data_IF_238142337863
#
_entry.id   IF_238142337863
#
_cell.length_a   1.000
_cell.length_b   1.000
_cell.length_c   1.000
_cell.angle_alpha   90.00
_cell.angle_beta   90.00
_cell.angle_gamma   90.00
#
_symmetry.space_group_name_H-M   'P 1'
#
loop_
_entity.id
_entity.type
_entity.pdbx_description
1 polymer ?
#
# COMPACT_ATOMS: atom_id res chain seq x y z
N UNK A 1 -4.37 -11.78 -31.98
CA UNK A 1 -5.07 -12.69 -31.30
C UNK A 1 -6.46 -12.22 -30.44
N UNK A 2 -7.46 -12.97 -30.57
CA UNK A 2 -8.60 -12.56 -30.49
C UNK A 2 -8.67 -13.65 -29.32
N UNK A 3 -8.90 -12.68 -27.93
CA UNK A 3 -9.59 -13.46 -26.86
C UNK A 3 -10.60 -13.90 -26.94
N UNK A 4 -11.12 -15.29 -26.27
CA UNK A 4 -12.47 -15.62 -25.98
C UNK A 4 -13.04 -14.79 -25.00
N UNK A 5 -14.66 -14.76 -25.10
CA UNK A 5 -15.44 -13.84 -24.08
C UNK A 5 -14.88 -14.27 -23.03
N UNK A 6 -14.54 -15.73 -22.16
CA UNK A 6 -14.38 -16.07 -20.81
C UNK A 6 -13.11 -15.39 -20.51
N UNK A 7 -12.32 -15.68 -21.49
CA UNK A 7 -10.78 -15.33 -20.87
C UNK A 7 -10.67 -13.61 -20.91
N UNK A 8 -11.36 -13.26 -21.92
CA UNK A 8 -11.45 -11.38 -22.21
C UNK A 8 -12.10 -11.14 -20.26
N UNK A 9 -12.82 -12.10 -20.14
CA UNK A 9 -13.52 -11.66 -18.34
C UNK A 9 -12.54 -11.74 -17.33
N UNK A 10 -11.98 -12.91 -17.48
CA UNK A 10 -11.36 -13.31 -16.36
C UNK A 10 -10.14 -12.16 -16.09
N UNK A 11 -9.32 -11.96 -17.32
CA UNK A 11 -8.37 -10.45 -17.13
C UNK A 11 -8.96 -9.72 -16.79
N UNK A 12 -10.24 -9.14 -17.04
CA UNK A 12 -10.79 -7.77 -16.35
C UNK A 12 -10.35 -8.05 -14.82
N UNK A 13 -11.03 -9.23 -14.61
CA UNK A 13 -11.12 -9.52 -12.80
C UNK A 13 -10.27 -9.34 -12.37
N UNK A 14 -8.94 -10.20 -12.78
CA UNK A 14 -7.46 -10.39 -12.36
C UNK A 14 -7.33 -8.71 -12.44
N UNK A 15 -7.17 -7.61 -13.11
CA UNK A 15 -6.83 -6.69 -13.08
C UNK A 15 -7.35 -5.89 -12.45
N UNK A 16 -8.90 -5.96 -12.21
CA UNK A 16 -9.65 -5.09 -10.52
C UNK A 16 -8.91 -5.52 -9.69
N UNK A 17 -8.64 -7.16 -9.43
CA UNK A 17 -8.32 -7.42 -7.98
C UNK A 17 -6.45 -7.21 -7.59
N UNK A 18 -5.99 -6.86 -8.88
CA UNK A 18 -4.76 -6.02 -8.32
C UNK A 18 -4.97 -4.94 -7.98
N UNK A 19 -5.55 -3.88 -8.58
CA UNK A 19 -5.82 -2.51 -8.16
C UNK A 19 -6.32 -2.87 -7.32
N UNK A 20 -7.39 -3.31 -6.32
CA UNK A 20 -8.12 -3.05 -5.02
C UNK A 20 -6.79 -3.75 -3.97
N UNK A 21 -6.15 -4.67 -4.61
CA UNK A 21 -4.90 -4.48 -3.50
C UNK A 21 -4.01 -3.78 -3.79
N UNK A 22 -3.45 -3.06 -4.25
CA UNK A 22 -2.80 -1.96 -4.69
C UNK A 22 -3.60 -0.85 -3.84
N UNK A 23 -4.54 -0.15 -3.78
CA UNK A 23 -5.51 0.01 -2.84
C UNK A 23 -4.90 -0.07 -1.20
N UNK A 24 -5.42 -1.50 -1.09
CA UNK A 24 -5.55 -1.96 0.20
C UNK A 24 -4.53 -1.48 1.08
N UNK A 25 -3.49 -1.85 0.31
CA UNK A 25 -1.59 -1.17 0.87
C UNK A 25 -1.86 0.06 0.90
N UNK A 26 -1.82 0.96 0.14
CA UNK A 26 -1.72 2.00 0.13
C UNK A 26 -2.82 2.57 1.54
N UNK A 27 -3.76 2.20 1.91
CA UNK A 27 -5.05 2.59 2.87
C UNK A 27 -4.50 2.25 4.01
N UNK A 28 -3.67 1.00 4.23
CA UNK A 28 -2.57 0.15 5.30
C UNK A 28 -1.59 1.32 5.88
N UNK A 29 -0.72 1.46 4.98
CA UNK A 29 0.00 2.55 4.90
C UNK A 29 -0.54 4.16 5.78
N UNK A 30 -1.59 4.20 4.96
CA UNK A 30 -2.05 5.26 5.68
C UNK A 30 -2.39 5.49 7.20
N UNK A 31 -3.10 4.22 7.69
CA UNK A 31 -3.77 4.08 9.13
C UNK A 31 -2.49 4.36 9.98
N UNK A 32 -1.02 3.19 9.34
CA UNK A 32 -0.11 3.26 10.31
C UNK A 32 0.40 4.76 10.45
N UNK A 33 0.52 5.69 8.80
CA UNK A 33 1.04 6.87 9.42
C UNK A 33 0.30 8.06 10.20
N UNK A 34 -1.19 7.80 10.31
CA UNK A 34 -2.05 8.03 11.40
C UNK A 34 -1.88 7.88 12.71
N UNK A 35 -1.74 6.61 12.86
CA UNK A 35 -1.35 5.95 14.76
C UNK A 35 0.04 6.79 14.50
N UNK A 36 1.18 6.57 13.58
CA UNK A 36 2.50 7.21 14.11
C UNK A 36 2.33 8.92 14.26
N UNK A 37 1.37 9.51 13.42
CA UNK A 37 1.80 10.85 13.96
C UNK A 37 0.11 11.33 15.28
N UNK A 38 -0.30 10.08 15.66
CA UNK A 38 -1.33 10.15 16.97
C UNK A 38 0.28 10.12 17.87
N UNK A 39 0.72 9.33 17.54
CA UNK A 39 1.78 8.63 18.91
C UNK A 39 2.69 9.80 19.12
N UNK A 40 3.34 10.61 17.90
CA UNK A 40 4.01 11.43 18.08
C UNK A 40 3.56 12.92 18.75
N UNK A 41 2.06 12.49 18.52
CA UNK A 41 1.35 13.81 19.43
C UNK A 41 0.82 13.67 20.94
N UNK A 42 0.93 12.43 21.16
CA UNK A 42 0.76 12.08 22.78
C UNK A 42 2.23 11.68 23.46
N UNK A 43 3.44 11.28 23.10
CA UNK A 43 4.17 11.00 23.85
C UNK A 43 5.26 12.38 23.98
N UNK A 44 5.15 13.41 22.79
CA UNK A 44 6.29 14.46 23.00
C UNK A 44 7.57 13.62 22.89
N UNK A 45 8.38 14.59 23.79
CA UNK A 45 9.71 14.52 23.62
C UNK A 45 9.94 12.41 23.88
N UNK A 46 9.08 11.68 24.33
CA UNK A 46 9.28 10.28 24.60
C UNK A 46 9.27 9.43 23.51
N UNK A 47 8.94 10.14 22.28
CA UNK A 47 8.45 9.72 20.84
C UNK A 47 9.35 8.72 20.18
N UNK A 48 11.11 8.63 20.42
CA UNK A 48 11.91 8.45 20.21
C UNK A 48 12.29 6.92 20.45
N UNK A 49 11.44 6.61 21.77
CA UNK A 49 11.63 5.25 22.13
C UNK A 49 10.32 4.70 21.85
N UNK A 50 9.07 5.29 22.23
CA UNK A 50 7.71 4.62 22.41
C UNK A 50 7.12 4.48 20.98
N UNK A 51 7.30 5.44 19.77
CA UNK A 51 6.71 5.53 18.43
C UNK A 51 7.80 4.90 16.96
N UNK A 52 9.11 4.37 18.01
CA UNK A 52 9.59 4.31 17.33
C UNK A 52 9.40 2.44 16.03
N UNK A 53 8.46 1.71 16.75
CA UNK A 53 8.38 0.51 15.92
C UNK A 53 7.33 0.73 15.32
N UNK A 54 6.46 2.18 15.21
CA UNK A 54 5.48 2.23 14.53
C UNK A 54 5.92 3.34 12.88
N UNK A 55 7.10 4.27 13.57
CA UNK A 55 8.03 4.49 12.32
C UNK A 55 8.41 3.56 11.53
N UNK A 56 9.26 2.52 12.20
CA UNK A 56 9.93 1.35 11.50
C UNK A 56 8.96 0.78 10.60
N UNK A 57 7.84 0.61 11.10
CA UNK A 57 6.83 -0.45 9.95
C UNK A 57 6.33 0.86 9.08
N UNK A 58 6.14 2.06 9.18
CA UNK A 58 5.94 3.17 7.99
C UNK A 58 7.22 3.01 6.84
N UNK A 59 8.17 3.11 7.50
CA UNK A 59 9.26 3.05 6.45
C UNK A 59 8.95 1.54 5.62
N UNK A 60 9.10 0.09 6.26
CA UNK A 60 9.10 -0.54 5.91
C UNK A 60 7.88 -0.69 4.79
N UNK A 61 6.58 0.05 4.53
CA UNK A 61 5.95 0.16 4.15
C UNK A 61 5.85 0.67 2.85
N UNK A 62 6.66 1.87 2.76
CA UNK A 62 7.25 2.91 1.79
C UNK A 62 6.88 2.36 0.30
N UNK A 63 7.68 1.34 -0.11
CA UNK A 63 7.92 1.04 -1.40
C UNK A 63 6.93 0.17 -1.83
N UNK A 64 6.16 -0.35 -1.02
CA UNK A 64 4.44 -1.11 -1.10
C UNK A 64 3.64 -0.11 -1.33
N UNK A 65 3.67 0.62 -0.45
CA UNK A 65 2.12 1.82 -0.22
C UNK A 65 2.04 2.81 -1.39
N UNK A 66 2.15 2.58 -2.68
CA UNK A 66 2.17 2.78 -3.83
C UNK A 66 1.12 2.25 -4.66
N UNK A 67 -0.01 2.81 -5.52
CA UNK A 67 -0.42 1.86 -6.83
C UNK A 67 0.60 1.48 -7.89
N UNK A 68 0.75 0.36 -8.49
CA UNK A 68 1.75 0.00 -9.02
C UNK A 68 0.56 -0.05 -10.37
N UNK A 69 -0.15 -0.50 -10.12
CA UNK A 69 -1.41 -0.76 -11.38
C UNK A 69 -1.17 -2.12 -12.01
N UNK A 70 -1.81 -2.49 -13.01
CA UNK A 70 -1.89 -3.32 -13.42
C UNK A 70 -0.72 -3.75 -15.41
N UNK A 71 -0.41 -3.07 -15.57
CA UNK A 71 0.64 -2.58 -16.33
C UNK A 71 1.82 -2.29 -16.00
N UNK A 72 2.27 -3.13 -15.90
CA UNK A 72 4.15 -3.00 -15.91
C UNK A 72 4.88 -2.36 -17.09
N UNK A 73 4.54 -0.90 -16.69
CA UNK A 73 5.47 0.03 -17.41
C UNK A 73 7.11 -0.38 -17.38
N UNK A 74 7.36 -1.07 -18.00
CA UNK A 74 8.99 -1.41 -17.90
C UNK A 74 9.65 -0.29 -16.59
N UNK A 75 10.25 -1.76 -15.59
CA UNK A 75 10.81 -1.41 -14.80
C UNK A 75 12.45 -1.19 -15.10
N UNK A 76 12.70 -0.18 -15.19
CA UNK A 76 13.97 0.70 -15.35
C UNK A 76 14.88 0.76 -14.16
#
# INVERSE_FOLDING_TARGET
>A
MRLSLEEALKLQEAREAKIREDWIRVMEMRITREKLAECYRTEGVNSYEQCAHLAQTVLDQIPEGRVKGFRLINEK
#
